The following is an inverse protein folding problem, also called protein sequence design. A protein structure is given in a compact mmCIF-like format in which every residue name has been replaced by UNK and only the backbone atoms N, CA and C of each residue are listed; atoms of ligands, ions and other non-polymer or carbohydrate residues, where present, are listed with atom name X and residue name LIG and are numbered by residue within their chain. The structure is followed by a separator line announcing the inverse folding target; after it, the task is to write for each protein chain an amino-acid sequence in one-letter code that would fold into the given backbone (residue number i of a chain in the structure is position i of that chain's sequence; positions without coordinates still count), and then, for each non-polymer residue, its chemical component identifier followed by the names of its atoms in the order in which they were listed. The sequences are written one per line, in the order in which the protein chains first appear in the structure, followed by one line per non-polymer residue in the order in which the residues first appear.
data_IF_670582507970
#
_entry.id   IF_670582507970
#
_cell.length_a   1.000
_cell.length_b   1.000
_cell.length_c   1.000
_cell.angle_alpha   90.00
_cell.angle_beta   90.00
_cell.angle_gamma   90.00
#
_symmetry.space_group_name_H-M   'P 1'
#
loop_
_entity.id
_entity.type
_entity.pdbx_description
1 polymer ?
#
# COMPACT_ATOMS: atom_id res chain seq x y z
N UNK A 1 -30.57 -20.76 -19.03
CA UNK A 1 -30.94 -21.02 -20.85
C UNK A 1 -30.42 -19.51 -21.59
N UNK A 2 -30.92 -18.73 -20.44
CA UNK A 2 -30.48 -17.21 -21.23
C UNK A 2 -29.12 -17.30 -20.99
N UNK A 3 -28.53 -17.07 -19.72
CA UNK A 3 -27.28 -16.40 -19.30
C UNK A 3 -26.04 -16.61 -19.79
N UNK A 4 -26.08 -18.02 -20.22
CA UNK A 4 -24.92 -18.70 -21.05
C UNK A 4 -24.68 -18.38 -22.54
N UNK A 5 -26.19 -17.76 -23.16
CA UNK A 5 -26.10 -17.75 -24.37
C UNK A 5 -26.09 -16.01 -24.64
N UNK A 6 -26.15 -15.52 -23.61
CA UNK A 6 -25.81 -14.04 -23.55
C UNK A 6 -24.27 -14.01 -23.52
N UNK A 7 -23.61 -13.99 -22.53
CA UNK A 7 -22.07 -14.68 -21.92
C UNK A 7 -21.38 -14.77 -23.40
N UNK A 8 -22.02 -15.67 -24.08
CA UNK A 8 -21.28 -16.45 -25.32
C UNK A 8 -21.60 -15.36 -26.49
N UNK A 9 -22.39 -14.36 -26.49
CA UNK A 9 -22.57 -13.60 -27.57
C UNK A 9 -21.76 -12.34 -27.27
N UNK A 10 -21.33 -12.30 -26.01
CA UNK A 10 -20.30 -11.41 -25.57
C UNK A 10 -19.13 -11.81 -25.56
N UNK A 11 -19.17 -13.20 -25.66
CA UNK A 11 -17.66 -13.41 -26.01
C UNK A 11 -16.96 -13.12 -27.55
N UNK A 12 -18.08 -14.09 -28.35
CA UNK A 12 -17.73 -13.53 -29.57
C UNK A 12 -17.62 -12.01 -29.91
N UNK A 13 -18.41 -10.96 -29.35
CA UNK A 13 -18.36 -9.70 -29.81
C UNK A 13 -16.96 -8.65 -29.15
N UNK A 14 -16.38 -9.48 -27.78
CA UNK A 14 -14.97 -9.27 -27.23
C UNK A 14 -13.95 -9.69 -28.49
N UNK A 15 -14.00 -10.86 -29.06
CA UNK A 15 -12.85 -11.13 -29.44
C UNK A 15 -12.70 -10.43 -31.07
N UNK A 16 -13.97 -9.88 -31.51
CA UNK A 16 -14.12 -9.22 -32.85
C UNK A 16 -13.82 -7.57 -32.25
N UNK A 17 -13.70 -7.36 -31.35
CA UNK A 17 -13.63 -5.90 -30.76
C UNK A 17 -12.20 -5.71 -30.53
N UNK A 18 -11.48 -7.20 -30.09
CA UNK A 18 -9.95 -7.13 -30.20
C UNK A 18 -9.05 -6.79 -31.08
N UNK A 19 -9.78 -7.18 -32.38
CA UNK A 19 -9.37 -7.06 -33.51
C UNK A 19 -9.50 -5.39 -34.89
N UNK A 20 -11.04 -5.80 -34.24
CA UNK A 20 -11.78 -4.25 -34.87
C UNK A 20 -11.47 -2.43 -34.22
N UNK A 21 -10.37 -2.16 -33.06
CA UNK A 21 -10.46 -1.26 -32.39
C UNK A 21 -11.41 -0.72 -32.14
N UNK A 22 -12.34 -1.66 -31.71
CA UNK A 22 -13.66 -1.43 -30.59
C UNK A 22 -13.36 -0.80 -29.17
N UNK A 23 -12.14 -1.46 -28.82
CA UNK A 23 -11.66 -1.17 -27.56
C UNK A 23 -10.29 -0.22 -27.33
N UNK A 24 -10.24 0.86 -26.68
CA UNK A 24 -9.21 1.84 -26.44
C UNK A 24 -9.24 2.19 -25.12
N UNK A 25 -7.73 2.75 -25.15
CA UNK A 25 -7.74 3.39 -23.89
C UNK A 25 -7.85 4.76 -23.65
N UNK A 26 -8.32 4.46 -22.34
CA UNK A 26 -9.06 6.03 -21.52
C UNK A 26 -7.89 6.63 -20.34
N UNK A 27 -7.57 7.79 -20.50
CA UNK A 27 -6.38 8.28 -19.39
C UNK A 27 -7.06 8.46 -18.18
N UNK A 28 -6.94 8.20 -16.99
CA UNK A 28 -7.33 9.31 -15.91
C UNK A 28 -6.55 9.63 -15.31
N UNK A 29 -6.32 10.76 -15.01
CA UNK A 29 -5.35 11.80 -14.23
C UNK A 29 -4.92 11.50 -12.65
N UNK A 30 -3.42 10.80 -12.22
CA UNK A 30 -2.83 10.69 -10.91
C UNK A 30 -2.75 12.25 -11.03
N UNK A 31 -2.42 12.93 -10.28
CA UNK A 31 -2.65 14.05 -9.71
C UNK A 31 -1.72 14.31 -8.28
N UNK A 32 -0.37 14.77 -8.23
CA UNK A 32 0.05 15.44 -7.26
C UNK A 32 -0.31 15.80 -5.88
N UNK A 33 -0.65 15.82 -4.87
CA UNK A 33 -1.93 16.74 -3.96
C UNK A 33 -0.97 17.87 -3.59
N UNK A 34 -0.08 17.74 -3.14
CA UNK A 34 1.41 19.12 -2.73
C UNK A 34 1.31 19.86 -3.73
N UNK A 35 1.74 19.94 -4.83
CA UNK A 35 2.45 20.26 -6.03
C UNK A 35 1.25 20.52 -7.19
N UNK A 36 0.03 19.69 -7.15
CA UNK A 36 -0.99 20.18 -7.74
C UNK A 36 -0.61 19.50 -9.59
N UNK A 37 0.52 18.95 -9.74
CA UNK A 37 1.57 18.75 -10.82
C UNK A 37 0.56 17.55 -11.35
N UNK A 38 0.48 16.64 -12.65
CA UNK A 38 0.42 15.95 -13.41
C UNK A 38 1.09 15.08 -13.20
N UNK A 39 1.05 13.90 -12.15
CA UNK A 39 2.36 12.69 -11.65
C UNK A 39 1.69 11.82 -13.07
N UNK A 40 1.01 11.50 -13.81
CA UNK A 40 0.99 10.11 -14.50
C UNK A 40 -0.72 9.93 -14.98
N UNK A 41 -0.83 8.66 -15.58
CA UNK A 41 -2.40 8.34 -16.08
C UNK A 41 -2.37 6.96 -15.89
N UNK A 42 -3.68 6.88 -15.15
CA UNK A 42 -3.87 4.89 -14.98
C UNK A 42 -4.64 4.66 -16.26
N UNK A 43 -3.99 4.26 -17.10
CA UNK A 43 -4.67 3.18 -18.26
C UNK A 43 -5.59 2.59 -18.15
N UNK A 44 -7.39 2.93 -18.37
CA UNK A 44 -8.26 2.22 -18.35
C UNK A 44 -8.77 1.83 -19.84
N UNK A 45 -8.69 0.26 -20.05
CA UNK A 45 -9.78 0.11 -21.30
C UNK A 45 -11.37 0.25 -21.10
N UNK A 46 -11.88 0.70 -22.31
CA UNK A 46 -12.80 1.54 -22.70
C UNK A 46 -13.21 -0.09 -24.04
N UNK A 47 -14.78 -0.08 -23.93
CA UNK A 47 -14.94 -1.26 -25.03
C UNK A 47 -16.66 -0.25 -25.60
N UNK A 48 -16.46 0.42 -26.35
CA UNK A 48 -17.78 0.64 -27.40
C UNK A 48 -18.16 -0.13 -28.34
N UNK A 49 -19.22 -0.68 -28.77
CA UNK A 49 -19.58 -1.62 -29.71
C UNK A 49 -20.59 -1.09 -30.37
N UNK A 50 -20.62 -1.42 -31.41
CA UNK A 50 -21.97 -0.70 -32.71
C UNK A 50 -23.49 -1.40 -32.25
N UNK A 51 -23.03 -2.60 -32.10
CA UNK A 51 -24.72 -3.21 -31.35
C UNK A 51 -24.72 -3.17 -30.00
N UNK A 52 -23.93 -3.53 -29.19
CA UNK A 52 -24.14 -3.40 -27.70
C UNK A 52 -23.87 -2.14 -27.13
N UNK A 53 -23.27 -1.05 -27.41
CA UNK A 53 -23.45 -0.21 -27.17
C UNK A 53 -21.95 -0.03 -26.23
N UNK A 54 -21.62 0.86 -25.21
CA UNK A 54 -20.90 0.93 -24.02
C UNK A 54 -20.75 -0.33 -23.09
N UNK A 55 -19.72 -1.28 -22.96
CA UNK A 55 -19.62 -2.12 -21.98
C UNK A 55 -18.89 -1.74 -20.88
N UNK A 56 -19.47 -2.41 -19.78
CA UNK A 56 -18.67 -2.00 -18.61
C UNK A 56 -17.05 -3.10 -18.22
N UNK A 57 -16.22 -2.01 -17.85
CA UNK A 57 -14.77 -3.00 -17.86
C UNK A 57 -15.01 -4.38 -16.65
N UNK A 58 -15.53 -3.67 -15.87
CA UNK A 58 -16.31 -4.77 -14.71
C UNK A 58 -17.24 -5.85 -15.26
N UNK A 59 -17.83 -5.83 -16.28
CA UNK A 59 -18.02 -6.84 -17.51
C UNK A 59 -17.02 -7.72 -17.95
N UNK A 60 -16.68 -6.83 -19.40
CA UNK A 60 -15.37 -7.54 -20.15
C UNK A 60 -14.17 -7.91 -19.27
N UNK A 61 -13.51 -7.35 -18.63
CA UNK A 61 -12.13 -7.79 -18.13
C UNK A 61 -12.58 -9.25 -17.38
N UNK A 62 -13.36 -9.20 -16.35
CA UNK A 62 -13.91 -11.00 -16.06
C UNK A 62 -13.91 -11.97 -17.10
N UNK A 63 -14.73 -11.34 -17.63
CA UNK A 63 -14.88 -12.27 -19.26
C UNK A 63 -13.69 -12.76 -20.13
N UNK A 64 -12.20 -11.55 -20.57
CA UNK A 64 -11.63 -11.84 -20.67
C UNK A 64 -10.74 -12.63 -20.34
N UNK A 65 -10.49 -12.57 -18.36
CA UNK A 65 -9.71 -13.25 -17.67
C UNK A 65 -10.19 -15.28 -17.82
N UNK A 66 -11.89 -14.82 -17.91
CA UNK A 66 -12.14 -16.35 -17.86
C UNK A 66 -11.68 -16.80 -19.09
N UNK A 67 -11.98 -16.24 -20.23
CA UNK A 67 -11.96 -16.95 -21.56
C UNK A 67 -10.38 -17.00 -21.97
N UNK A 68 -9.25 -16.52 -21.34
CA UNK A 68 -7.88 -16.71 -21.70
C UNK A 68 -7.45 -15.58 -22.49
N UNK A 69 -8.39 -14.88 -22.69
CA UNK A 69 -8.16 -13.58 -23.48
C UNK A 69 -7.55 -12.02 -22.98
N UNK A 70 -7.11 -12.14 -21.73
CA UNK A 70 -6.73 -11.15 -20.83
C UNK A 70 -5.50 -10.59 -21.16
N UNK A 71 -4.23 -11.13 -21.89
CA UNK A 71 -2.94 -10.69 -22.21
C UNK A 71 -3.48 -10.34 -23.80
N UNK A 72 -4.42 -10.77 -24.83
CA UNK A 72 -4.28 -9.65 -25.64
C UNK A 72 -5.27 -8.39 -25.63
N UNK A 73 -6.16 -8.51 -24.54
CA UNK A 73 -6.71 -6.95 -24.04
C UNK A 73 -5.53 -6.42 -23.23
N UNK A 74 -4.80 -6.94 -22.62
CA UNK A 74 -3.63 -5.89 -22.23
C UNK A 74 -3.04 -5.41 -23.02
N UNK A 75 -2.07 -6.05 -24.28
CA UNK A 75 -1.38 -6.01 -25.60
C UNK A 75 -1.71 -5.32 -25.99
N UNK A 76 -3.12 -5.11 -26.42
CA UNK A 76 -3.83 -3.95 -27.63
C UNK A 76 -3.65 -2.51 -26.51
N UNK A 77 -3.73 -2.88 -25.28
CA UNK A 77 -4.23 -1.39 -24.88
C UNK A 77 -2.73 -0.57 -24.34
N UNK A 78 -1.22 -1.65 -23.94
CA UNK A 78 -0.41 -1.34 -23.34
C UNK A 78 0.08 -0.29 -24.94
N UNK A 79 0.14 -1.57 -25.90
CA UNK A 79 0.77 -0.56 -27.48
C UNK A 79 -0.21 0.83 -27.58
N UNK A 80 -1.35 0.73 -27.61
CA UNK A 80 -2.50 2.11 -28.61
C UNK A 80 -2.06 2.98 -27.52
N UNK A 81 -1.98 2.43 -26.05
CA UNK A 81 -1.48 3.99 -25.20
C UNK A 81 -0.49 4.76 -25.30
N UNK A 82 0.23 3.43 -25.67
CA UNK A 82 2.37 4.08 -25.26
C UNK A 82 2.44 4.61 -27.18
N UNK A 83 1.26 4.14 -28.07
CA UNK A 83 1.80 4.61 -29.34
C UNK A 83 0.97 6.29 -29.01
N UNK A 84 -0.16 6.25 -28.71
CA UNK A 84 -1.04 7.44 -28.55
C UNK A 84 -0.16 8.64 -27.30
N UNK A 85 0.65 8.57 -26.54
CA UNK A 85 1.58 9.45 -25.89
C UNK A 85 2.82 9.51 -26.40
N UNK A 86 3.43 8.64 -27.79
CA UNK A 86 4.96 8.75 -27.70
C UNK A 86 5.33 10.02 -28.00
N UNK A 87 4.58 11.05 -28.91
CA UNK A 87 4.91 12.31 -29.57
C UNK A 87 4.60 13.00 -28.20
N UNK A 88 4.24 12.96 -27.17
CA UNK A 88 4.14 14.05 -25.95
C UNK A 88 5.45 13.99 -25.06
N UNK A 89 5.68 14.70 -25.05
CA UNK A 89 6.65 15.42 -24.15
C UNK A 89 6.62 15.84 -23.14
N UNK A 90 6.84 15.35 -21.88
CA UNK A 90 6.57 15.52 -20.30
C UNK A 90 7.05 14.24 -19.80
N UNK A 91 7.49 14.33 -18.30
CA UNK A 91 8.02 13.50 -17.46
C UNK A 91 6.73 12.53 -16.61
N UNK A 92 5.82 11.74 -17.00
CA UNK A 92 4.81 11.19 -16.57
C UNK A 92 4.51 10.09 -16.76
N UNK A 93 4.05 8.85 -15.70
CA UNK A 93 3.63 7.77 -15.62
C UNK A 93 2.57 7.41 -16.01
N UNK A 94 2.64 5.92 -17.21
CA UNK A 94 1.67 4.80 -17.33
C UNK A 94 1.52 4.01 -16.49
N UNK A 95 0.32 3.97 -15.83
CA UNK A 95 -0.06 2.79 -14.63
C UNK A 95 -1.01 1.83 -15.72
N UNK A 96 -0.77 0.67 -15.39
CA UNK A 96 -1.54 -0.96 -16.25
C UNK A 96 -1.86 -1.48 -15.40
N UNK A 97 -3.50 -1.99 -15.42
CA UNK A 97 -3.44 -3.02 -14.47
C UNK A 97 -3.24 -4.36 -14.97
N UNK A 98 -2.65 -5.19 -14.14
CA UNK A 98 -2.46 -6.78 -14.56
C UNK A 98 -3.26 -7.55 -13.14
N UNK A 99 -3.72 -8.50 -14.44
CA UNK A 99 -4.28 -9.61 -13.06
C UNK A 99 -3.37 -10.59 -12.88
N UNK A 100 -3.34 -11.29 -11.94
CA UNK A 100 -2.31 -12.52 -10.96
C UNK A 100 -1.78 -13.55 -12.18
N UNK A 101 -2.72 -14.14 -12.98
CA UNK A 101 -2.72 -14.97 -13.82
C UNK A 101 -1.60 -14.03 -15.07
N UNK A 102 -1.62 -13.17 -15.93
CA UNK A 102 -0.45 -12.31 -16.17
C UNK A 102 0.40 -11.98 -15.42
N UNK A 103 0.96 -11.63 -14.21
CA UNK A 103 2.02 -11.51 -13.59
C UNK A 103 2.32 -12.77 -13.21
N UNK A 104 2.01 -13.86 -12.93
CA UNK A 104 2.81 -15.24 -12.94
C UNK A 104 3.47 -15.49 -14.17
N UNK A 105 3.34 -14.89 -15.48
CA UNK A 105 3.71 -15.43 -16.76
C UNK A 105 5.19 -14.51 -16.49
N UNK A 106 6.48 -15.74 -16.84
CA UNK A 106 7.53 -15.42 -16.60
C UNK A 106 7.91 -14.37 -17.68
N UNK A 107 7.12 -14.74 -19.06
CA UNK A 107 7.39 -13.45 -20.01
C UNK A 107 7.00 -12.76 -20.16
N UNK A 108 6.11 -12.30 -19.07
CA UNK A 108 5.28 -10.69 -19.36
C UNK A 108 6.56 -9.69 -19.69
N UNK A 109 7.77 -9.63 -18.82
CA UNK A 109 8.63 -8.52 -19.00
C UNK A 109 9.02 -8.35 -20.78
N UNK A 110 9.20 -9.63 -21.22
CA UNK A 110 9.19 -9.16 -22.97
C UNK A 110 8.24 -9.20 -23.50
N UNK A 111 7.24 -9.69 -22.90
CA UNK A 111 5.58 -8.83 -23.52
C UNK A 111 5.71 -7.55 -23.35
N UNK A 112 5.81 -6.87 -22.53
CA UNK A 112 5.99 -5.24 -22.07
C UNK A 112 7.25 -4.81 -23.44
N UNK A 113 8.03 -5.05 -23.56
CA UNK A 113 9.06 -4.70 -24.16
C UNK A 113 9.19 -4.90 -25.37
N UNK A 114 7.88 -5.59 -26.00
CA UNK A 114 7.73 -6.06 -27.06
C UNK A 114 6.61 -5.02 -27.71
N UNK A 115 5.50 -5.09 -26.64
CA UNK A 115 4.50 -4.03 -26.48
C UNK A 115 4.77 -2.35 -26.96
N UNK A 116 5.79 -1.73 -26.22
CA UNK A 116 6.33 -1.06 -26.10
C UNK A 116 7.44 -0.50 -27.50
N UNK A 117 7.96 -0.99 -27.80
CA UNK A 117 9.06 -1.10 -29.16
C UNK A 117 8.75 -0.02 -30.33
N UNK A 118 7.59 0.17 -30.23
CA UNK A 118 7.36 0.73 -31.64
C UNK A 118 7.28 1.85 -30.84
N UNK A 119 6.78 2.38 -29.62
CA UNK A 119 6.58 3.83 -29.31
C UNK A 119 7.53 4.19 -28.74
N UNK A 120 8.59 3.33 -28.06
CA UNK A 120 9.66 3.34 -27.53
C UNK A 120 9.81 4.02 -26.25
N UNK A 121 8.52 3.97 -25.59
CA UNK A 121 7.96 4.46 -24.58
C UNK A 121 9.01 4.18 -23.09
N UNK A 122 9.55 4.89 -22.46
CA UNK A 122 10.59 4.17 -21.20
C UNK A 122 9.88 3.28 -20.31
N UNK A 123 10.29 2.19 -20.24
CA UNK A 123 9.77 1.11 -19.03
C UNK A 123 9.85 2.02 -17.84
N UNK A 124 10.73 2.64 -17.64
CA UNK A 124 10.59 3.59 -16.28
C UNK A 124 9.90 4.59 -16.39
N UNK A 125 9.05 4.66 -17.07
CA UNK A 125 7.56 5.68 -17.14
C UNK A 125 6.47 4.28 -16.67
N UNK A 126 6.75 3.08 -16.98
CA UNK A 126 5.69 2.40 -16.48
C UNK A 126 5.53 2.16 -15.22
N UNK A 127 4.37 1.62 -14.85
CA UNK A 127 3.33 1.49 -13.29
C UNK A 127 2.63 -0.05 -13.66
N UNK A 128 2.86 -0.95 -12.70
CA UNK A 128 1.89 -1.84 -13.08
C UNK A 128 1.73 -2.04 -11.78
N UNK A 129 -0.03 -2.20 -11.84
CA UNK A 129 -0.58 -2.20 -10.62
C UNK A 129 -1.75 -3.75 -10.50
N UNK A 130 -1.32 -4.26 -9.10
CA UNK A 130 -1.57 -5.69 -9.05
C UNK A 130 -2.06 -6.07 -7.95
N UNK A 131 -3.66 -6.63 -7.72
CA UNK A 131 -4.10 -6.69 -6.43
C UNK A 131 -3.86 -7.14 -5.76
N UNK A 132 -3.62 -7.30 -4.12
CA UNK A 132 -3.40 -8.44 -3.19
C UNK A 132 -2.90 -9.69 -3.57
N UNK A 133 -3.84 -10.55 -4.42
CA UNK A 133 -3.89 -11.63 -4.81
C UNK A 133 -2.66 -12.31 -5.65
N UNK A 134 -2.07 -11.14 -6.01
CA UNK A 134 -0.53 -11.54 -6.31
C UNK A 134 0.37 -11.80 -5.15
N UNK A 135 0.36 -11.76 -4.29
CA UNK A 135 0.82 -12.15 -3.17
C UNK A 135 0.30 -13.20 -2.11
N UNK A 136 -0.94 -14.01 -3.23
CA UNK A 136 -1.39 -15.31 -1.78
C UNK A 136 -0.03 -16.64 -2.97
N UNK A 137 0.05 -16.99 -2.00
CA UNK A 137 0.75 -18.51 -2.16
C UNK A 137 2.39 -18.52 -2.67
N UNK A 138 3.52 -19.24 -2.50
CA UNK A 138 4.25 -18.70 -2.18
C UNK A 138 5.13 -19.64 -3.93
N UNK A 139 4.67 -18.43 -3.92
CA UNK A 139 5.11 -18.37 -6.03
C UNK A 139 6.10 -17.31 -5.88
N UNK A 140 7.14 -18.15 -6.02
CA UNK A 140 8.83 -17.77 -6.27
C UNK A 140 8.48 -17.53 -8.18
N UNK A 141 7.29 -17.69 -8.62
CA UNK A 141 7.65 -17.53 -10.40
C UNK A 141 7.18 -15.75 -9.90
N UNK A 142 6.22 -15.43 -9.42
CA UNK A 142 5.31 -14.16 -8.83
C UNK A 142 6.94 -13.11 -8.17
N UNK A 143 7.23 -13.58 -7.70
CA UNK A 143 9.05 -13.34 -6.80
C UNK A 143 10.03 -13.46 -7.93
N UNK A 144 9.86 -13.58 -8.65
CA UNK A 144 11.07 -13.35 -10.14
C UNK A 144 10.47 -12.37 -11.08
N UNK A 145 8.93 -12.43 -11.30
CA UNK A 145 9.04 -11.40 -12.31
C UNK A 145 8.68 -9.92 -11.88
N UNK A 146 8.23 -10.02 -10.78
CA UNK A 146 8.46 -8.86 -9.83
C UNK A 146 9.93 -7.96 -9.78
N UNK A 147 11.42 -9.03 -9.20
CA UNK A 147 12.34 -8.42 -9.26
C UNK A 147 12.68 -8.32 -11.10
N UNK A 148 12.48 -9.04 -12.11
CA UNK A 148 12.58 -8.32 -13.35
C UNK A 148 12.04 -7.53 -13.88
N UNK A 149 11.08 -7.41 -13.35
CA UNK A 149 9.94 -5.94 -13.82
C UNK A 149 11.02 -4.74 -13.09
N UNK A 150 11.30 -4.84 -11.57
CA UNK A 150 11.97 -3.83 -10.98
C UNK A 150 13.32 -3.46 -11.51
N UNK A 151 13.74 -4.39 -11.75
CA UNK A 151 15.18 -4.27 -12.49
C UNK A 151 15.04 -3.79 -13.67
N UNK A 152 14.09 -4.08 -14.64
CA UNK A 152 14.05 -2.86 -15.83
C UNK A 152 13.20 -1.96 -15.26
N UNK A 153 13.44 -0.80 -14.51
CA UNK A 153 13.41 0.35 -13.61
C UNK A 153 11.30 0.50 -13.82
N UNK A 154 10.34 -0.45 -14.16
CA UNK A 154 9.17 -0.48 -14.04
C UNK A 154 8.80 -0.49 -12.53
N UNK A 155 8.05 0.47 -11.99
CA UNK A 155 7.27 0.85 -11.27
C UNK A 155 6.01 -0.26 -10.61
N UNK A 156 5.90 -0.93 -9.19
CA UNK A 156 5.20 -1.49 -8.67
C UNK A 156 4.16 -0.47 -7.74
N UNK A 157 2.90 -0.85 -8.05
CA UNK A 157 1.48 -0.58 -7.37
C UNK A 157 0.83 -1.61 -6.64
N UNK A 158 0.55 -1.76 -5.69
CA UNK A 158 -0.71 -2.63 -4.87
C UNK A 158 -1.58 -2.05 -4.81
N UNK A 159 -2.81 -2.54 -5.42
CA UNK A 159 -4.31 -1.79 -5.91
C UNK A 159 -5.11 -2.68 -4.83
N UNK A 160 -6.26 -2.05 -4.31
CA UNK A 160 -7.57 -2.49 -3.68
C UNK A 160 -6.88 -3.06 -2.14
N UNK A 161 -5.58 -2.07 -1.50
CA UNK A 161 -5.09 -2.54 0.17
C UNK A 161 -6.43 -2.27 1.28
N UNK A 162 -6.57 -3.88 1.83
CA UNK A 162 -7.43 -3.64 2.85
C UNK A 162 -8.98 -4.16 2.52
N UNK A 163 -8.82 -4.83 1.32
CA UNK A 163 -10.16 -5.74 1.19
C UNK A 163 -10.17 -7.42 1.12
N UNK A 164 -8.29 -7.52 1.40
CA UNK A 164 -8.12 -8.56 1.19
C UNK A 164 -7.47 -8.93 2.76
N UNK A 165 -6.76 -10.32 2.70
CA UNK A 165 -6.16 -11.35 3.91
C UNK A 165 -4.39 -11.11 3.49
N UNK A 166 -3.45 -9.87 3.01
CA UNK A 166 -2.66 -10.25 2.95
C UNK A 166 -1.70 -9.30 4.17
N UNK A 167 -0.59 -10.15 4.52
CA UNK A 167 0.29 -10.31 5.76
C UNK A 167 1.16 -9.35 5.66
N UNK A 168 0.83 -8.29 6.40
CA UNK A 168 2.26 -7.29 6.65
C UNK A 168 4.01 -7.51 6.10
N UNK A 169 3.89 -8.52 6.68
CA UNK A 169 4.75 -9.61 6.12
C UNK A 169 5.49 -9.37 4.45
N UNK A 170 4.58 -9.73 3.76
CA UNK A 170 4.63 -9.91 2.62
C UNK A 170 4.31 -8.60 1.66
N UNK A 171 3.91 -8.09 2.52
CA UNK A 171 4.02 -6.79 2.03
C UNK A 171 5.22 -5.98 1.62
N UNK A 172 6.00 -6.45 2.43
CA UNK A 172 7.47 -6.04 3.10
C UNK A 172 8.36 -6.62 2.11
N UNK A 173 8.55 -7.98 2.01
CA UNK A 173 9.02 -9.08 1.17
C UNK A 173 9.09 -8.58 0.00
N UNK A 174 8.12 -7.71 -1.07
CA UNK A 174 7.84 -7.17 -2.14
C UNK A 174 8.11 -5.37 -2.17
N UNK A 175 9.51 -5.01 -2.72
CA UNK A 175 9.39 -3.78 -2.97
C UNK A 175 8.37 -3.12 -3.67
N UNK A 176 7.30 -2.62 -3.27
CA UNK A 176 6.44 -2.34 -4.03
C UNK A 176 6.82 -0.55 -4.07
N UNK A 177 6.41 0.16 -4.56
CA UNK A 177 6.92 1.60 -4.41
C UNK A 177 5.45 2.67 -4.22
N UNK A 178 4.37 1.87 -4.51
CA UNK A 178 3.15 2.43 -4.76
C UNK A 178 2.04 1.77 -3.82
N UNK A 179 1.11 2.61 -2.92
CA UNK A 179 -0.03 1.65 -2.41
C UNK A 179 -1.06 2.92 -2.84
N UNK A 180 -2.37 1.99 -3.23
CA UNK A 180 -3.68 2.69 -3.45
C UNK A 180 -4.88 2.60 -2.29
N UNK A 181 -5.31 3.59 -2.03
CA UNK A 181 -6.40 3.48 -1.32
C UNK A 181 -7.37 3.14 -1.87
N UNK A 182 -8.63 2.24 -1.84
CA UNK A 182 -9.71 1.95 -2.26
C UNK A 182 -10.38 3.51 -2.10
N UNK A 183 -11.07 3.77 -3.57
CA UNK A 183 -12.25 4.81 -3.28
C UNK A 183 -13.38 4.28 -2.09
N UNK A 184 -13.58 3.25 -1.62
CA UNK A 184 -14.79 3.40 -0.60
C UNK A 184 -14.46 4.24 0.55
N UNK A 185 -13.27 4.39 0.97
CA UNK A 185 -12.83 4.83 1.87
C UNK A 185 -12.58 6.13 2.00
N UNK A 186 -12.41 6.98 0.63
CA UNK A 186 -12.34 8.24 0.33
C UNK A 186 -13.50 8.91 0.29
N UNK A 187 -14.26 8.25 0.00
CA UNK A 187 -15.89 8.76 -0.39
C UNK A 187 -16.90 8.63 1.05
N UNK A 188 -16.26 7.78 2.04
CA UNK A 188 -17.00 7.92 3.50
C UNK A 188 -16.19 9.08 4.04
N UNK A 189 -14.77 9.43 3.91
CA UNK A 189 -14.33 10.14 4.40
C UNK A 189 -14.22 11.43 5.50
N UNK A 190 -15.66 12.06 4.78
CA UNK A 190 -15.81 13.56 5.32
C UNK A 190 -17.13 13.14 5.95
N UNK A 191 -17.90 11.88 6.25
CA UNK A 191 -18.52 11.73 7.54
C UNK A 191 -18.20 10.79 8.81
N UNK A 192 -17.46 9.63 8.18
CA UNK A 192 -16.81 8.67 8.52
C UNK A 192 -15.37 8.64 9.65
N UNK A 193 -15.40 8.42 10.57
CA UNK A 193 -13.93 8.96 11.84
C UNK A 193 -13.11 7.22 11.16
N UNK A 194 -14.18 6.15 11.05
CA UNK A 194 -13.04 4.88 10.62
C UNK A 194 -12.44 4.81 9.20
N UNK A 195 -13.50 5.08 8.67
CA UNK A 195 -12.72 5.59 7.09
C UNK A 195 -11.43 6.51 6.97
N UNK A 196 -11.46 7.28 7.90
CA UNK A 196 -10.42 8.69 8.57
C UNK A 196 -9.04 7.92 9.04
N UNK A 197 -9.75 7.33 9.60
CA UNK A 197 -8.68 6.01 10.61
C UNK A 197 -7.80 5.11 9.76
N UNK A 198 -8.53 4.57 8.67
CA UNK A 198 -8.13 3.44 7.56
C UNK A 198 -7.30 4.14 6.84
N UNK A 199 -7.35 5.55 6.22
CA UNK A 199 -6.62 6.34 5.33
C UNK A 199 -5.40 6.68 5.92
N UNK A 200 -5.39 7.17 7.24
CA UNK A 200 -4.35 8.07 7.73
C UNK A 200 -3.70 6.42 8.31
N UNK A 201 -3.91 5.22 8.53
CA UNK A 201 -3.42 4.32 8.76
C UNK A 201 -2.50 3.36 7.44
N UNK A 202 -3.10 3.67 6.47
CA UNK A 202 -2.30 3.12 4.77
C UNK A 202 -1.85 4.33 4.60
N UNK A 203 -1.64 5.57 5.08
CA UNK A 203 -0.72 6.48 4.35
C UNK A 203 0.87 6.57 5.16
N UNK A 204 0.21 6.20 6.71
CA UNK A 204 1.46 6.05 7.68
C UNK A 204 2.30 4.42 7.60
N UNK A 205 1.55 3.41 6.95
CA UNK A 205 2.20 2.26 6.38
C UNK A 205 2.73 2.63 4.81
N UNK A 206 2.54 3.23 4.06
CA UNK A 206 3.28 3.67 3.09
C UNK A 206 4.27 4.29 3.24
N UNK A 207 4.75 5.49 4.13
CA UNK A 207 5.43 6.36 4.33
C UNK A 207 6.50 5.19 4.83
N UNK A 208 6.10 4.25 6.37
CA UNK A 208 6.63 3.72 6.68
C UNK A 208 7.72 2.52 5.78
N UNK A 209 7.22 2.55 4.94
CA UNK A 209 7.94 1.64 3.71
C UNK A 209 8.34 1.49 2.48
N UNK A 210 8.04 3.42 2.77
CA UNK A 210 9.07 4.08 1.19
C UNK A 210 7.98 3.76 0.52
N UNK A 211 6.80 3.51 0.47
CA UNK A 211 6.00 3.55 -0.29
C UNK A 211 5.27 5.09 -0.61
N UNK A 212 4.49 5.60 -2.24
CA UNK A 212 4.11 6.44 -2.27
C UNK A 212 2.47 5.96 -2.30
N UNK A 213 1.82 6.64 -1.34
CA UNK A 213 0.27 6.45 -1.50
C UNK A 213 -0.48 7.08 -2.53
N UNK A 214 -1.56 6.64 -2.91
CA UNK A 214 -2.71 6.98 -4.03
C UNK A 214 -3.68 7.04 -3.80
N UNK A 215 -4.75 7.75 -3.24
CA UNK A 215 -6.03 8.12 -2.92
C UNK A 215 -7.01 7.81 -3.92
N UNK A 216 -7.62 6.88 -3.96
CA UNK A 216 -8.81 6.89 -5.20
C UNK A 216 -9.73 7.14 -5.27
N UNK A 217 -10.99 7.83 -5.81
CA UNK A 217 -12.19 8.04 -5.91
C UNK A 217 -11.93 9.70 -5.28
N UNK A 218 -11.17 10.60 -5.71
CA UNK A 218 -11.28 11.91 -5.19
C UNK A 218 -12.11 12.78 -6.21
N UNK A 219 -13.48 13.37 -5.23
CA UNK A 219 -14.99 14.18 -6.12
C UNK A 219 -14.66 15.49 -5.54
N UNK A 220 -14.42 15.90 -4.48
CA UNK A 220 -14.60 17.05 -3.68
C UNK A 220 -12.56 17.37 -3.32
N UNK A 221 -13.50 19.31 -3.24
CA UNK A 221 -11.55 19.80 -2.97
C UNK A 221 -11.93 19.33 -1.47
N UNK A 222 -12.95 19.46 -0.46
CA UNK A 222 -12.20 18.82 0.73
C UNK A 222 -11.90 17.61 1.16
N UNK A 223 -12.19 16.46 0.30
CA UNK A 223 -11.07 15.48 0.25
C UNK A 223 -10.05 15.19 -0.42
N UNK A 224 -9.90 16.01 -1.42
CA UNK A 224 -8.37 16.48 -2.09
C UNK A 224 -7.81 17.25 -0.43
N UNK A 225 -8.03 18.18 -0.22
CA UNK A 225 -7.36 19.16 0.97
C UNK A 225 -7.38 18.20 2.23
N UNK A 226 -8.30 17.61 2.57
CA UNK A 226 -8.21 16.74 3.86
C UNK A 226 -7.03 15.52 3.45
N UNK A 227 -6.77 15.23 2.08
CA UNK A 227 -6.10 13.71 2.17
C UNK A 227 -4.34 14.48 1.83
N UNK A 228 -4.56 15.50 1.46
CA UNK A 228 -3.34 16.45 1.42
C UNK A 228 -2.34 16.58 2.55
N UNK A 229 -3.57 17.35 3.14
CA UNK A 229 -3.32 17.54 4.81
C UNK A 229 -2.81 15.97 5.68
N UNK A 230 -3.34 14.84 5.82
CA UNK A 230 -2.73 13.79 6.12
C UNK A 230 -2.07 13.12 5.39
N UNK A 231 -1.39 13.82 4.43
CA UNK A 231 0.15 13.36 3.80
C UNK A 231 -0.05 12.23 2.60
N UNK A 232 -1.11 12.24 2.25
CA UNK A 232 -1.52 11.34 0.71
C UNK A 232 -0.38 12.28 -0.57
N UNK A 233 0.27 11.17 -1.06
CA UNK A 233 0.97 11.76 -2.06
C UNK A 233 0.11 11.94 -3.22
N UNK A 234 -0.45 11.59 -3.99
CA UNK A 234 -1.12 11.72 -4.70
C UNK A 234 -2.44 11.18 -4.89
N UNK A 235 -3.24 12.31 -5.63
CA UNK A 235 -4.75 11.90 -5.88
C UNK A 235 -5.36 11.58 -7.76
N UNK A 236 -6.11 10.24 -7.37
CA UNK A 236 -6.97 10.07 -8.20
C UNK A 236 -8.35 10.16 -8.56
N UNK A 237 -9.04 10.69 -9.41
CA UNK A 237 -10.58 11.01 -9.18
C UNK A 237 -11.32 11.98 -10.06
N UNK A 238 -12.42 12.25 -10.09
CA UNK A 238 -13.39 13.01 -11.17
C UNK A 238 -12.80 14.57 -11.07
N UNK A 239 -12.75 14.85 -9.46
CA UNK A 239 -12.23 16.62 -9.62
C UNK A 239 -10.98 16.73 -10.58
N UNK A 240 -10.22 15.70 -10.50
CA UNK A 240 -8.84 16.04 -11.46
C UNK A 240 -8.96 15.75 -12.93
N UNK A 241 -9.71 14.57 -13.40
CA UNK A 241 -10.63 14.70 -14.81
C UNK A 241 -11.15 13.15 -14.69
N UNK A 242 -11.87 12.57 -15.52
CA UNK A 242 -12.57 11.58 -15.92
C UNK A 242 -11.68 10.68 -16.92
N UNK A 243 -11.77 9.77 -17.03
CA UNK A 243 -10.92 8.78 -17.62
C UNK A 243 -11.41 9.12 -19.26
N UNK A 244 -10.74 9.41 -20.01
CA UNK A 244 -11.17 10.21 -21.23
C UNK A 244 -10.13 9.70 -22.39
N UNK A 245 -10.10 9.94 -23.84
CA UNK A 245 -9.40 9.70 -24.72
C UNK A 245 -7.80 10.53 -24.55
N UNK A 246 -6.92 10.28 -25.00
CA UNK A 246 -5.62 11.11 -25.15
C UNK A 246 -5.54 12.23 -25.37
N UNK A 247 -6.55 12.32 -26.40
CA UNK A 247 -6.68 13.88 -26.78
C UNK A 247 -7.43 14.96 -26.41
N UNK A 248 -8.09 14.65 -25.55
CA UNK A 248 -8.77 15.18 -24.34
C UNK A 248 -8.20 15.35 -22.93
N UNK A 249 -7.16 14.40 -22.76
CA UNK A 249 -6.44 14.54 -21.43
C UNK A 249 -5.26 15.12 -21.41
N UNK A 250 -4.37 14.81 -22.47
CA UNK A 250 -3.00 15.49 -23.04
C UNK A 250 -3.98 17.09 -22.56
N UNK A 251 -4.54 17.79 -22.49
CA UNK A 251 -5.16 18.86 -22.48
C UNK A 251 -4.53 19.58 -21.10
N UNK A 252 -4.54 18.20 -20.40
CA UNK A 252 -4.48 18.38 -18.63
C UNK A 252 -2.74 18.58 -18.46
N UNK A 253 -2.34 18.46 -19.31
CA UNK A 253 -0.69 18.64 -18.95
C UNK A 253 -0.08 20.13 -19.56
N UNK A 254 -0.82 21.09 -20.05
CA UNK A 254 -0.59 22.25 -20.06
C UNK A 254 -1.20 23.27 -19.26
N UNK A 255 -2.54 22.87 -18.11
CA UNK A 255 -3.27 23.14 -17.31
C UNK A 255 -2.67 23.53 -15.85
N UNK A 256 -1.98 21.69 -16.00
CA UNK A 256 -1.24 21.88 -14.14
C UNK A 256 0.18 21.99 -14.64
N UNK A 257 1.07 22.28 -13.73
CA UNK A 257 2.15 22.76 -13.76
C UNK A 257 3.07 21.03 -14.02
N UNK A 258 3.95 21.33 -15.26
CA UNK A 258 4.55 19.91 -15.17
C UNK A 258 5.67 19.72 -14.49
N UNK A 259 5.92 18.24 -14.26
CA UNK A 259 6.90 17.45 -13.37
C UNK A 259 8.21 18.43 -13.63
N UNK A 260 8.68 19.25 -12.72
CA UNK A 260 9.91 19.65 -12.92
C UNK A 260 10.90 18.96 -12.16
N UNK A 261 11.71 18.12 -13.36
CA UNK A 261 12.59 16.57 -12.44
C UNK A 261 13.44 18.06 -11.83
N UNK A 262 13.07 18.42 -10.74
CA UNK A 262 13.81 18.54 -9.37
C UNK A 262 13.91 17.62 -8.81
N UNK A 263 15.05 16.43 -8.83
CA UNK A 263 15.39 15.57 -7.61
C UNK A 263 15.61 16.07 -6.05
N UNK A 264 14.67 17.48 -6.39
CA UNK A 264 15.31 18.33 -4.92
C UNK A 264 13.72 18.58 -4.51
N UNK A 265 12.62 17.92 -3.72
CA UNK A 265 11.81 18.55 -3.20
C UNK A 265 10.89 17.63 -2.13
N UNK A 266 11.97 17.54 -1.25
CA UNK A 266 11.30 17.33 0.26
C UNK A 266 11.83 18.61 0.81
N UNK A 267 11.76 19.43 0.63
CA UNK A 267 12.68 20.70 1.52
C UNK A 267 12.89 20.23 3.25
N UNK A 268 13.68 20.20 3.90
CA UNK A 268 13.48 19.95 5.43
C UNK A 268 12.80 20.61 5.99
N UNK A 269 11.89 21.61 5.30
CA UNK A 269 10.38 22.39 6.04
C UNK A 269 9.31 21.75 5.75
N UNK A 270 9.36 20.86 4.88
CA UNK A 270 8.21 19.66 4.35
C UNK A 270 8.16 18.29 5.33
N UNK A 271 9.45 17.96 5.58
CA UNK A 271 9.77 16.81 7.22
C UNK A 271 8.90 17.51 8.17
N UNK A 272 9.10 18.96 8.81
CA UNK A 272 8.79 19.44 10.28
C UNK A 272 7.27 19.75 9.47
N UNK A 273 6.63 20.45 8.54
CA UNK A 273 5.41 20.82 8.62
C UNK A 273 4.26 19.48 8.63
N UNK A 274 4.69 18.27 8.04
CA UNK A 274 3.99 16.83 8.22
C UNK A 274 4.42 16.53 9.69
N UNK A 275 5.15 17.10 10.26
CA UNK A 275 5.47 16.34 11.70
C UNK A 275 4.33 16.83 12.62
N UNK A 276 4.42 18.38 12.65
CA UNK A 276 2.82 19.06 13.64
C UNK A 276 1.57 18.43 13.55
N UNK A 277 1.24 17.91 12.48
CA UNK A 277 -0.06 17.28 12.01
C UNK A 277 -0.03 15.42 12.93
N UNK A 278 1.22 14.80 12.34
CA UNK A 278 0.99 13.20 12.59
C UNK A 278 1.80 13.07 13.74
N UNK A 279 2.22 14.05 14.68
CA UNK A 279 2.73 14.04 15.69
C UNK A 279 1.73 14.05 16.65
N UNK A 280 0.68 14.52 16.60
CA UNK A 280 -0.42 14.51 17.36
C UNK A 280 -1.20 13.47 17.57
N UNK A 281 -1.41 12.52 16.62
CA UNK A 281 -2.37 11.95 16.23
C UNK A 281 -1.50 10.69 16.00
N UNK A 282 -0.54 10.63 16.21
CA UNK A 282 0.00 8.87 15.39
C UNK A 282 0.11 8.04 16.91
N UNK A 283 -0.93 6.79 16.85
CA UNK A 283 -0.96 5.91 17.98
C UNK A 283 1.01 5.04 18.33
N UNK A 284 1.90 6.19 17.61
CA UNK A 284 3.02 5.76 17.62
C UNK A 284 3.95 6.62 18.44
N UNK A 285 5.02 6.02 19.00
CA UNK A 285 5.41 7.16 20.10
C UNK A 285 7.24 7.43 18.81
N UNK A 286 6.74 9.03 18.23
CA UNK A 286 7.87 9.20 17.56
C UNK A 286 9.19 10.16 18.07
N UNK A 287 10.48 9.66 17.96
CA UNK A 287 11.19 11.20 18.03
C UNK A 287 11.92 11.01 16.90
N UNK A 288 12.93 12.13 17.21
CA UNK A 288 14.51 12.07 16.32
C UNK A 288 15.17 12.98 16.48
N UNK A 289 16.42 12.56 16.77
CA UNK A 289 17.84 12.54 17.38
C UNK A 289 18.76 13.06 16.10
N UNK A 290 19.89 13.77 16.80
CA UNK A 290 20.74 14.21 15.87
C UNK A 290 21.88 13.45 16.11
N UNK A 291 23.15 13.50 15.52
CA UNK A 291 24.16 12.86 15.73
C UNK A 291 25.48 12.82 17.08
N UNK A 292 24.32 14.17 18.08
CA UNK A 292 25.14 14.11 19.33
C UNK A 292 24.41 13.31 20.38
N UNK A 293 22.98 12.87 19.74
CA UNK A 293 21.95 12.01 20.20
C UNK A 293 21.11 13.11 21.51
N UNK A 294 20.59 14.47 20.84
CA UNK A 294 19.99 15.13 21.09
C UNK A 294 18.83 14.98 20.74
N UNK A 295 17.74 15.39 21.48
CA UNK A 295 16.27 15.04 21.30
C UNK A 295 15.93 16.61 20.23
N UNK A 296 15.62 16.63 18.88
CA UNK A 296 15.22 17.21 18.06
C UNK A 296 14.15 17.49 18.15
N UNK A 297 12.75 16.71 18.29
CA UNK A 297 11.75 16.45 17.99
C UNK A 297 11.21 15.44 18.62
N UNK A 298 9.65 15.64 19.40
CA UNK A 298 9.42 14.23 20.06
C UNK A 298 7.54 14.42 20.09
N UNK A 299 7.08 13.74 20.16
CA UNK A 299 5.43 13.67 19.92
C UNK A 299 4.97 13.14 21.37
N UNK A 300 3.61 13.24 21.10
CA UNK A 300 2.82 13.27 22.65
C UNK A 300 3.22 11.97 22.83
N UNK A 301 3.00 10.60 22.02
CA UNK A 301 3.24 9.45 22.49
C UNK A 301 4.65 8.74 22.70
N UNK A 302 5.52 9.60 22.64
CA UNK A 302 7.23 9.38 23.19
C UNK A 302 7.31 9.86 24.19
N UNK A 303 6.79 11.10 24.65
CA UNK A 303 6.50 11.61 25.78
C UNK A 303 5.78 10.89 26.61
N UNK A 304 4.77 9.97 26.48
CA UNK A 304 3.76 9.52 26.86
C UNK A 304 4.63 8.32 27.48
N UNK A 305 5.60 7.75 26.52
CA UNK A 305 6.23 6.57 26.45
C UNK A 305 7.38 6.69 27.64
N UNK A 306 7.97 7.94 27.54
CA UNK A 306 9.35 8.49 28.62
C UNK A 306 8.66 8.80 29.98
N UNK A 307 7.12 9.53 29.70
CA UNK A 307 6.57 9.86 31.25
C UNK A 307 6.72 11.40 31.41
N UNK A 308 7.45 12.30 30.49
CA UNK A 308 7.71 13.46 30.32
C UNK A 308 7.17 14.31 29.79
N UNK A 309 6.82 15.86 29.61
CA UNK A 309 6.13 16.56 28.38
C UNK A 309 7.15 16.72 27.29
N UNK A 310 6.65 16.73 26.43
CA UNK A 310 7.42 17.16 24.85
C UNK A 310 8.63 18.69 25.22
N UNK A 311 8.19 19.54 25.75
CA UNK A 311 8.89 20.20 26.03
C UNK A 311 9.92 20.71 26.86
N UNK A 312 10.28 19.01 28.02
CA UNK A 312 10.95 19.02 28.78
C UNK A 312 12.00 17.42 27.92
N UNK A 313 11.64 17.17 27.05
CA UNK A 313 12.41 16.36 26.03
C UNK A 313 13.14 17.02 24.95
N UNK A 314 12.82 17.94 24.51
CA UNK A 314 13.74 18.60 23.02
C UNK A 314 14.86 19.17 23.49
N UNK A 315 15.41 19.02 22.93
CA UNK A 315 17.18 19.64 23.45
C UNK A 315 17.83 19.28 24.01
N UNK A 316 17.17 18.24 24.90
CA UNK A 316 18.08 17.22 25.52
C UNK A 316 18.65 15.45 25.30
N UNK A 317 19.66 15.57 25.49
CA UNK A 317 20.48 14.35 25.36
C UNK A 317 19.92 13.34 25.98
N UNK A 318 20.23 12.06 25.60
CA UNK A 318 19.46 10.78 26.03
C UNK A 318 19.97 10.72 27.43
N UNK A 319 21.12 10.88 28.01
CA UNK A 319 21.93 11.08 29.31
C UNK A 319 21.27 12.03 30.07
N UNK A 320 20.49 12.86 29.64
CA UNK A 320 19.51 13.96 30.37
C UNK A 320 17.78 13.53 30.43
N UNK A 321 17.90 12.36 29.91
CA UNK A 321 16.20 12.08 30.03
C UNK A 321 16.01 10.89 30.75
N UNK A 322 17.41 9.78 30.76
CA UNK A 322 17.38 8.39 30.79
C UNK A 322 18.71 7.91 31.93
N UNK A 323 17.67 7.51 33.00
CA UNK A 323 18.41 7.20 33.98
C UNK A 323 19.99 6.02 33.77
N UNK A 324 20.91 6.16 34.35
CA UNK A 324 22.25 4.82 34.60
C UNK A 324 21.19 3.87 34.80
N UNK A 325 21.83 2.14 34.36
CA UNK A 325 22.51 1.90 33.25
C UNK A 325 21.78 2.61 31.60
N UNK A 326 20.59 2.40 31.64
CA UNK A 326 19.62 2.54 30.58
C UNK A 326 20.05 3.77 29.31
N UNK A 327 20.78 4.79 30.24
CA UNK A 327 21.35 5.64 29.18
C UNK A 327 22.36 5.63 28.21
N UNK A 328 23.41 4.53 28.83
CA UNK A 328 24.42 4.09 28.38
C UNK A 328 24.00 3.38 27.17
N UNK A 329 23.43 2.23 27.87
CA UNK A 329 22.94 0.98 26.61
C UNK A 329 22.14 2.01 25.53
N UNK A 330 21.34 2.19 26.00
CA UNK A 330 20.78 3.06 24.44
C UNK A 330 21.74 4.05 23.61
N UNK A 331 22.76 4.49 24.12
CA UNK A 331 23.58 5.49 22.99
C UNK A 331 24.65 4.51 22.78
N UNK A 332 24.97 3.39 23.10
CA UNK A 332 25.68 2.88 22.39
C UNK A 332 25.20 1.90 21.36
N UNK A 333 23.83 1.48 21.41
CA UNK A 333 23.20 0.80 20.79
C UNK A 333 22.73 2.19 19.40
N UNK A 334 22.84 3.37 19.53
CA UNK A 334 22.10 4.13 18.97
C UNK A 334 23.51 4.50 17.89
N UNK A 335 24.57 4.55 18.33
CA UNK A 335 25.95 4.46 17.81
C UNK A 335 26.65 3.12 16.54
N UNK A 336 25.94 2.32 16.95
CA UNK A 336 25.87 1.12 16.09
C UNK A 336 25.16 1.23 14.68
N UNK A 337 23.90 1.86 15.51
CA UNK A 337 22.71 1.89 14.38
C UNK A 337 23.44 2.91 12.96
N UNK A 338 24.44 4.11 13.44
CA UNK A 338 24.69 4.93 12.92
C UNK A 338 26.32 3.96 12.00
N UNK A 339 26.86 3.15 12.14
CA UNK A 339 28.50 2.49 12.15
C UNK A 339 27.60 1.68 10.94
N UNK A 340 26.87 0.51 11.22
CA UNK A 340 26.54 -0.67 10.87
C UNK A 340 25.50 -0.39 9.36
N UNK A 341 24.65 0.28 9.04
CA UNK A 341 23.85 0.76 8.48
C UNK A 341 22.62 -0.14 8.37
N UNK A 342 22.31 -0.49 9.64
CA UNK A 342 21.06 -1.69 9.95
C UNK A 342 20.41 -0.92 10.74
N UNK A 343 18.86 -1.58 10.08
CA UNK A 343 17.67 -1.48 11.00
C UNK A 343 18.18 -1.92 12.09
N UNK A 344 18.13 -1.17 13.64
CA UNK A 344 18.11 -2.13 15.17
C UNK A 344 16.13 -2.18 15.07
N UNK A 345 15.84 -3.12 15.87
CA UNK A 345 14.65 -3.23 15.90
C UNK A 345 14.36 -4.13 17.25
N UNK A 346 13.98 -3.74 18.83
CA UNK A 346 14.43 -4.23 19.64
C UNK A 346 12.83 -4.40 20.54
N UNK A 347 12.65 -5.41 21.48
CA UNK A 347 11.45 -5.28 22.42
C UNK A 347 11.60 -4.51 24.10
N UNK A 348 11.21 -4.07 23.60
CA UNK A 348 11.57 -2.90 25.54
C UNK A 348 10.23 -3.43 26.55
N UNK A 349 10.27 -3.86 27.22
CA UNK A 349 9.57 -3.87 28.48
C UNK A 349 9.34 -3.03 29.35
N UNK A 350 8.80 -2.36 29.56
CA UNK A 350 8.43 -1.18 30.57
C UNK A 350 7.94 -1.67 31.88
N UNK A 351 7.71 -3.15 32.40
CA UNK A 351 6.89 -3.54 33.21
C UNK A 351 5.56 -3.17 33.19
N UNK A 352 5.00 -2.06 34.05
CA UNK A 352 3.49 -1.80 34.34
C UNK A 352 2.85 -1.22 32.80
N UNK A 353 4.10 -0.40 32.31
CA UNK A 353 3.61 0.57 31.33
C UNK A 353 3.66 -0.05 30.04
N UNK A 354 3.52 -1.41 29.82
CA UNK A 354 3.47 -2.25 28.71
C UNK A 354 4.57 -2.67 27.93
N UNK A 355 5.03 -3.18 26.80
CA UNK A 355 5.78 -3.93 25.69
C UNK A 355 5.86 -2.87 24.59
N UNK A 356 6.79 -2.64 24.34
CA UNK A 356 6.83 -1.55 23.02
C UNK A 356 7.90 -2.23 22.32
N UNK A 357 7.98 -2.11 21.03
CA UNK A 357 8.75 -2.47 19.92
C UNK A 357 9.66 -1.08 19.80
N UNK A 358 10.70 -1.16 19.75
CA UNK A 358 11.40 -0.05 19.44
C UNK A 358 12.55 -0.10 18.06
N UNK A 359 12.20 0.59 17.03
CA UNK A 359 12.75 0.97 15.73
C UNK A 359 13.69 2.19 15.97
N UNK A 360 14.77 1.70 15.41
CA UNK A 360 15.92 2.55 15.36
C UNK A 360 16.56 2.87 13.86
N UNK A 361 16.57 3.95 12.76
CA UNK A 361 16.49 3.91 11.59
C UNK A 361 17.46 5.44 11.12
N UNK A 362 18.33 5.20 10.63
CA UNK A 362 19.29 6.14 10.40
C UNK A 362 19.04 7.12 9.15
N UNK A 363 19.37 8.27 9.16
CA UNK A 363 18.46 9.29 8.43
C UNK A 363 19.42 9.78 7.86
N UNK A 364 19.75 10.04 6.87
CA UNK A 364 20.48 10.37 5.72
C UNK A 364 20.08 11.25 4.99
N UNK A 365 20.66 12.43 3.91
CA UNK A 365 20.08 13.73 2.76
C UNK A 365 19.68 13.13 1.60
N UNK A 366 19.64 13.56 0.62
CA UNK A 366 19.54 13.22 -0.45
C UNK A 366 20.69 12.78 -1.12
N UNK A 367 22.19 13.12 -0.65
CA UNK A 367 23.54 13.14 -0.99
C UNK A 367 24.36 12.63 -0.20
N UNK A 368 23.88 11.61 0.76
CA UNK A 368 24.64 10.37 1.71
C UNK A 368 24.85 11.40 2.95
N UNK A 369 25.07 12.32 3.47
CA UNK A 369 25.43 13.01 4.69
C UNK A 369 24.58 12.61 5.58
N UNK A 370 24.46 12.28 6.50
CA UNK A 370 24.14 11.54 7.98
C UNK A 370 23.11 12.54 8.94
N UNK A 371 22.10 12.81 9.09
CA UNK A 371 21.63 13.59 9.89
C UNK A 371 21.31 13.30 11.00
N UNK A 372 21.18 12.19 11.33
CA UNK A 372 20.80 11.85 12.84
C UNK A 372 19.93 10.40 12.75
N UNK A 373 19.05 10.28 13.55
CA UNK A 373 18.46 8.53 13.92
C UNK A 373 16.57 9.15 13.89
N UNK A 374 15.83 8.43 13.43
CA UNK A 374 14.47 8.12 13.58
C UNK A 374 14.05 7.16 14.60
N UNK A 375 13.71 7.38 15.75
CA UNK A 375 13.11 6.78 16.38
C UNK A 375 11.83 6.13 16.93
N UNK A 376 11.34 5.01 16.35
CA UNK A 376 9.74 5.16 16.59
C UNK A 376 9.25 3.41 17.78
N UNK A 377 8.39 4.14 18.70
CA UNK A 377 8.04 3.34 19.85
C UNK A 377 6.69 2.86 19.63
N UNK A 378 6.42 1.46 19.36
CA UNK A 378 5.19 0.98 18.78
C UNK A 378 4.20 0.30 20.36
N UNK A 379 3.29 0.67 20.97
CA UNK A 379 2.84 -0.44 22.33
C UNK A 379 2.42 -1.79 21.53
N UNK A 380 3.09 -2.41 22.20
CA UNK A 380 2.21 -4.10 21.83
C UNK A 380 1.98 -5.35 22.88
N UNK A 381 1.45 -4.33 23.71
CA UNK A 381 1.03 -5.04 24.94
C UNK A 381 -0.62 -5.62 25.52
N UNK A 382 -1.04 -5.10 24.45
CA UNK A 382 -2.98 -6.21 23.97
C UNK A 382 -2.54 -7.31 23.46
N UNK A 383 -1.62 -6.55 22.00
CA UNK A 383 -1.11 -7.85 21.12
C UNK A 383 -0.41 -9.22 21.90
N UNK A 384 0.31 -8.74 22.72
CA UNK A 384 1.11 -9.91 23.30
C UNK A 384 0.04 -10.29 24.15
N UNK A 385 -1.07 -9.66 25.11
CA UNK A 385 -1.74 -9.83 26.13
C UNK A 385 -2.51 -11.19 25.25
N UNK A 386 -3.07 -10.89 23.74
CA UNK A 386 -3.74 -11.85 22.45
C UNK A 386 -3.12 -13.07 22.32
N UNK A 387 -1.55 -12.63 22.14
CA UNK A 387 -0.91 -13.89 20.94
C UNK A 387 -0.51 -14.68 23.23
N UNK A 388 -0.42 -14.46 23.90
CA UNK A 388 -0.50 -15.53 25.13
C UNK A 388 -1.54 -16.01 25.26
N UNK A 389 -2.98 -15.81 25.53
CA UNK A 389 -3.57 -15.99 25.65
C UNK A 389 -4.28 -17.48 24.65
N UNK A 390 -3.58 -17.12 23.16
CA UNK A 390 -4.12 -17.86 22.24
C UNK A 390 -3.02 -18.48 22.31
N UNK A 391 -1.59 -18.89 23.04
CA UNK A 391 -0.89 -19.71 23.49
C UNK A 391 -0.98 -20.56 24.22
N UNK A 392 -1.95 -20.34 25.31
CA UNK A 392 -2.45 -21.07 26.40
C UNK A 392 -3.61 -21.54 25.85
N UNK A 393 -4.26 -21.56 25.56
CA UNK A 393 -5.94 -22.31 24.51
C UNK A 393 -5.36 -22.82 24.03
N UNK A 394 -4.38 -22.93 23.19
CA UNK A 394 -3.85 -24.00 21.90
C UNK A 394 -2.95 -25.15 23.05
N UNK A 395 -2.70 -24.81 24.35
CA UNK A 395 -1.93 -25.86 24.69
C UNK A 395 -2.64 -26.78 25.89
N UNK A 396 -3.72 -25.64 26.06
CA UNK A 396 -4.78 -26.67 26.87
C UNK A 396 -5.66 -27.43 25.83
N UNK A 397 -6.05 -27.36 24.68
CA UNK A 397 -6.72 -28.24 23.53
C UNK A 397 -6.15 -28.98 23.38
N UNK A 398 -4.62 -28.73 22.88
CA UNK A 398 -3.51 -29.88 22.52
C UNK A 398 -3.58 -30.99 23.85
N UNK A 399 -3.62 -30.19 25.20
CA UNK A 399 -3.27 -31.24 26.53
C UNK A 399 -4.66 -31.94 26.27
N UNK A 400 -5.86 -31.53 26.41
CA UNK A 400 -7.39 -32.13 25.99
C UNK A 400 -7.22 -33.28 24.88
N UNK A 401 -6.96 -33.25 23.90
CA UNK A 401 -6.96 -34.05 23.34
C UNK A 401 -5.93 -35.00 23.24
N UNK A 402 -4.88 -34.83 23.76
CA UNK A 402 -3.82 -36.01 24.34
C UNK A 402 -4.19 -36.70 25.64
N UNK A 403 -4.90 -36.33 25.97
CA UNK A 403 -5.59 -36.84 27.61
C UNK A 403 -6.60 -37.75 27.04
N UNK A 404 -7.58 -37.06 25.77
CA UNK A 404 -8.56 -38.14 25.60
C UNK A 404 -8.08 -39.46 25.13
N UNK A 405 -6.87 -38.92 24.14
CA UNK A 405 -6.65 -40.13 23.60
C UNK A 405 -5.52 -41.36 24.47
N UNK A 406 -5.54 -40.53 25.64
CA UNK A 406 -4.84 -41.50 26.36
C UNK A 406 -5.80 -42.15 27.44
N UNK A 407 -7.08 -41.98 26.89
CA UNK A 407 -8.33 -42.32 27.71
C UNK A 407 -8.97 -43.42 27.40
N UNK A 408 -8.88 -43.52 26.22
CA UNK A 408 -9.43 -43.76 24.55
C UNK A 408 -8.46 -44.54 23.33
N UNK A 409 -7.43 -45.72 23.81
CA UNK A 409 -6.38 -45.89 23.03
C UNK A 409 -7.01 -46.77 21.92
N UNK A 410 -8.51 -47.09 21.20
CA UNK A 410 -8.71 -47.97 20.43
C UNK A 410 -9.94 -47.98 19.85
N UNK A 411 -10.18 -46.26 19.54
CA UNK A 411 -11.37 -45.94 18.68
C UNK A 411 -10.92 -44.96 17.56
N UNK A 412 -10.28 -45.76 16.72
CA UNK A 412 -10.14 -45.19 15.38
C UNK A 412 -11.44 -45.06 14.78
N UNK A 413 -11.82 -43.78 14.25
CA UNK A 413 -12.70 -43.25 13.39
C UNK A 413 -13.84 -42.52 14.25
N UNK A 414 -13.47 -41.52 14.03
CA UNK A 414 -14.74 -40.39 14.28
C UNK A 414 -14.75 -39.08 13.41
N UNK A 415 -15.00 -39.40 12.31
CA UNK A 415 -15.33 -38.19 11.31
C UNK A 415 -16.30 -37.19 11.74
N UNK A 416 -15.90 -35.95 12.92
CA UNK A 416 -16.58 -34.54 12.64
C UNK A 416 -17.44 -34.46 11.94
N UNK A 417 -18.28 -34.54 11.25
CA UNK A 417 -19.26 -33.36 10.50
C UNK A 417 -19.79 -32.06 11.30
N UNK A 418 -19.37 -30.85 10.34
CA UNK A 418 -19.84 -29.70 10.87
C UNK A 418 -20.77 -29.43 11.13
N UNK A 419 -21.73 -30.18 11.07
CA UNK A 419 -23.25 -29.77 10.97
C UNK A 419 -24.34 -30.16 12.50
N UNK A 420 -23.39 -30.03 13.55
CA UNK A 420 -24.29 -30.15 15.02
C UNK A 420 -23.26 -29.78 15.82
N UNK A 421 -23.10 -27.65 16.02
CA UNK A 421 -22.85 -27.09 17.38
C UNK A 421 -24.51 -26.87 17.46
N UNK A 422 -24.79 -27.26 18.57
CA UNK A 422 -26.08 -26.34 19.39
C UNK A 422 -25.85 -24.99 20.19
N UNK A 423 -25.99 -23.86 18.92
CA UNK A 423 -25.79 -22.56 19.35
C UNK A 423 -26.26 -22.43 20.67
N UNK A 424 -25.49 -22.20 22.26
CA UNK A 424 -25.73 -21.57 23.35
C UNK A 424 -26.06 -20.39 23.19
N UNK A 425 -26.97 -19.73 23.40
CA UNK A 425 -27.37 -18.37 23.69
C UNK A 425 -27.07 -18.38 25.48
N UNK A 426 -26.09 -18.20 25.42
CA UNK A 426 -26.13 -17.02 26.93
C UNK A 426 -25.27 -15.81 26.75
N UNK A 427 -25.27 -14.30 26.54
CA UNK A 427 -24.95 -13.33 26.74
C UNK A 427 -25.64 -12.69 28.03
N UNK A 428 -25.00 -12.38 29.27
CA UNK A 428 -25.30 -12.05 30.60
C UNK A 428 -25.94 -10.50 29.67
N UNK A 429 -27.08 -10.31 30.42
CA UNK A 429 -27.75 -8.67 31.03
C UNK A 429 -27.32 -7.88 31.64
N UNK A 430 -26.80 -6.69 31.29
CA UNK A 430 -27.03 -5.68 32.59
C UNK A 430 -27.22 -5.62 33.65
N UNK A 431 -27.29 -5.34 34.92
CA UNK A 431 -28.21 -5.86 36.28
C UNK A 431 -28.28 -4.35 36.34
N UNK A 432 -29.97 -3.47 36.29
CA UNK A 432 -30.33 -2.15 36.77
C UNK A 432 -29.86 -0.93 36.85
#
# INVERSE_FOLDING_TARGET
MDRTKEEQRLLQALTIALDMGHIWPAFQPLVDLRTKSIYGFEVLARWSDPELGDISPAVFVPLAENSGLISLLTDLIVREATRLVASTAGDFILAFNMSAAEFRNPALLEFLKNGLAPSQFPLSRICIEVTESVLFDDDEQARETFLQLKNAGITMALDDFGTGFSSLSRLHSFSFDKLKIDKSFVESMERDVDSRKIITSVIGLGQSLGMRVVAEGVETTVQADGLRDLGCDIGQGWIFGKPKRWNEAQGILQTLPSRRTNVIDASPFQRLHQLDALYKTAPVGLCFLDLSFRHVSVNEHFAKFIGLDPEEIVGRTISQIWPEPDASQIAERLSRVLEEKTMDTLEYDRGSRGVFIIINQRVEDGFGTLLGISSAAIDITHQRSLEKALQEAEERYSALTRKMNSLNPGSSEYSFDLKTIPIAEDFPQPAA
#
